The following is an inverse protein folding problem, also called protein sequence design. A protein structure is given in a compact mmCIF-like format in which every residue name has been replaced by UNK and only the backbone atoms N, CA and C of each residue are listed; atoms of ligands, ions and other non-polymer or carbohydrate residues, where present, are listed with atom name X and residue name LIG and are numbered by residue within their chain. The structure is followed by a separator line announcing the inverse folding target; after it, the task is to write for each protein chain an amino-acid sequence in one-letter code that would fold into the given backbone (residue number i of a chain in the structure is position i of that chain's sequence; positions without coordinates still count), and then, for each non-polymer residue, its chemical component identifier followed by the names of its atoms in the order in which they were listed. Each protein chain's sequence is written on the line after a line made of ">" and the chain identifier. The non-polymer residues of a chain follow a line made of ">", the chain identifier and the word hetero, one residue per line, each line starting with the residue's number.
data_IF_581106153558
#
_entry.id   IF_581106153558
#
_cell.length_a   1.000
_cell.length_b   1.000
_cell.length_c   1.000
_cell.angle_alpha   90.00
_cell.angle_beta   90.00
_cell.angle_gamma   90.00
#
_symmetry.space_group_name_H-M   'P 1'
#
loop_
_entity.id
_entity.type
_entity.pdbx_description
1 polymer ?
#
# COMPACT_ATOMS: atom_id res chain seq x y z
N UNK A 1 -0.73 15.03 -14.40
CA UNK A 1 0.13 13.74 -14.15
C UNK A 1 1.71 14.14 -13.59
N UNK A 2 1.83 13.81 -11.93
CA UNK A 2 2.94 13.80 -11.62
C UNK A 2 4.18 13.23 -12.65
N UNK A 3 5.23 14.04 -13.19
CA UNK A 3 6.10 13.82 -14.02
C UNK A 3 6.46 12.00 -13.36
N UNK A 4 6.71 11.17 -14.35
CA UNK A 4 6.89 9.70 -13.75
C UNK A 4 5.87 8.77 -13.57
N UNK A 5 4.61 8.98 -13.45
CA UNK A 5 3.59 8.21 -12.52
C UNK A 5 3.30 7.31 -13.73
N UNK A 6 3.71 5.98 -14.33
CA UNK A 6 2.56 5.52 -14.93
C UNK A 6 1.07 4.94 -14.48
N UNK A 7 0.37 5.78 -15.60
CA UNK A 7 -1.12 5.76 -15.90
C UNK A 7 -1.26 4.14 -15.24
N UNK A 8 -1.01 3.41 -15.78
CA UNK A 8 -1.35 1.76 -15.69
C UNK A 8 -1.06 1.12 -14.03
N UNK A 9 0.23 1.64 -13.60
CA UNK A 9 -0.10 1.73 -12.08
C UNK A 9 -1.26 2.02 -10.94
N UNK A 10 -1.36 4.04 -11.43
CA UNK A 10 -2.64 3.83 -10.94
C UNK A 10 -4.06 3.24 -11.04
N UNK A 11 -4.17 3.25 -12.15
CA UNK A 11 -5.15 2.24 -12.59
C UNK A 11 -5.65 0.91 -11.52
N UNK A 12 -4.50 0.36 -11.53
CA UNK A 12 -4.07 -0.85 -10.76
C UNK A 12 -4.71 -1.00 -9.55
N UNK A 13 -3.81 0.26 -8.46
CA UNK A 13 -4.41 0.55 -7.09
C UNK A 13 -5.84 1.84 -7.10
N UNK A 14 -6.53 2.10 -8.40
CA UNK A 14 -7.72 2.11 -8.50
C UNK A 14 -8.97 1.80 -8.23
N UNK A 15 -8.53 0.24 -9.08
CA UNK A 15 -9.46 -0.67 -8.73
C UNK A 15 -9.87 -1.08 -7.12
N UNK A 16 -8.91 -0.95 -6.36
CA UNK A 16 -8.92 -1.05 -5.06
C UNK A 16 -9.29 0.13 -4.22
N UNK A 17 -10.27 1.05 -4.62
CA UNK A 17 -10.48 2.29 -3.92
C UNK A 17 -11.50 2.25 -3.43
N UNK A 18 -12.05 1.08 -3.22
CA UNK A 18 -14.02 1.12 -3.03
C UNK A 18 -13.75 0.72 -1.18
N UNK A 19 -14.54 1.29 -0.24
CA UNK A 19 -14.94 1.03 1.07
C UNK A 19 -14.50 -0.53 1.70
N UNK A 20 -14.96 -1.38 0.64
CA UNK A 20 -14.95 -2.95 1.04
C UNK A 20 -13.42 -3.48 1.75
N UNK A 21 -12.52 -2.33 0.91
CA UNK A 21 -11.27 -2.56 1.09
C UNK A 21 -10.37 -1.36 2.09
N UNK A 22 -11.36 -0.90 2.91
CA UNK A 22 -10.96 -0.27 3.49
C UNK A 22 -10.45 -1.24 5.01
N UNK A 23 -9.19 -1.22 5.20
CA UNK A 23 -8.99 -1.51 6.53
C UNK A 23 -9.49 -1.37 8.16
N UNK A 24 -10.24 -1.89 8.40
CA UNK A 24 -9.71 -1.36 10.06
C UNK A 24 -8.72 -0.98 10.53
N UNK A 25 -8.70 -0.31 12.00
CA UNK A 25 -7.15 0.08 12.47
C UNK A 25 -6.31 -0.58 12.84
N UNK A 26 -6.69 -1.77 13.31
CA UNK A 26 -5.75 -2.66 13.81
C UNK A 26 -5.05 -3.44 12.34
N UNK A 27 -5.69 -3.77 11.42
CA UNK A 27 -5.39 -4.46 9.86
C UNK A 27 -4.65 -3.67 9.85
N UNK A 28 -4.65 -2.41 9.23
CA UNK A 28 -4.10 -1.29 8.99
C UNK A 28 -2.72 -0.85 9.33
N UNK A 29 -2.70 -1.10 11.19
CA UNK A 29 -1.51 -0.77 11.83
C UNK A 29 -0.43 -2.04 11.88
N UNK A 30 -0.83 -3.47 11.49
CA UNK A 30 -0.41 -4.56 11.48
C UNK A 30 0.82 -4.47 9.83
N UNK A 31 -0.11 -4.04 8.24
CA UNK A 31 0.09 -4.31 7.19
C UNK A 31 1.34 -2.85 7.15
N UNK A 32 0.89 -1.60 7.94
CA UNK A 32 1.88 -0.63 8.17
C UNK A 32 3.12 -0.84 8.46
N UNK A 33 3.56 -2.16 9.62
CA UNK A 33 4.55 -2.44 10.30
C UNK A 33 4.93 -3.48 9.64
N UNK A 34 4.22 -4.08 8.83
CA UNK A 34 5.15 -5.35 7.94
C UNK A 34 5.70 -4.82 6.32
N UNK A 35 5.33 -3.53 5.94
CA UNK A 35 5.62 -2.99 5.72
C UNK A 35 6.77 -1.54 5.79
N UNK A 36 7.13 -1.69 7.06
CA UNK A 36 7.90 -0.39 7.29
C UNK A 36 9.65 -0.48 6.49
N UNK A 37 9.43 -1.59 6.32
CA UNK A 37 10.72 -1.71 5.04
C UNK A 37 10.17 -2.42 2.95
N UNK A 38 10.82 -1.96 2.42
CA UNK A 38 10.36 -2.04 0.91
C UNK A 38 10.54 -3.62 1.02
N UNK A 39 9.16 -3.72 0.63
CA UNK A 39 8.33 -5.75 0.90
C UNK A 39 7.79 -5.93 -0.60
N UNK A 40 7.61 -6.69 -1.21
CA UNK A 40 6.60 -7.46 -2.58
C UNK A 40 5.16 -7.23 -1.68
N UNK A 41 4.30 -6.89 -2.33
CA UNK A 41 2.80 -6.44 -1.85
C UNK A 41 2.25 -7.76 -1.41
N UNK A 42 2.35 -8.25 -2.67
CA UNK A 42 2.07 -9.62 -1.95
C UNK A 42 2.42 -10.96 -1.29
N UNK A 43 3.94 -10.56 -0.82
CA UNK A 43 4.40 -11.08 0.75
C UNK A 43 4.26 -10.59 1.87
N UNK A 44 4.01 -9.28 1.78
CA UNK A 44 3.52 -8.70 3.22
C UNK A 44 2.10 -9.15 3.64
N UNK A 45 1.17 -8.83 2.54
CA UNK A 45 0.25 -9.33 2.62
C UNK A 45 -0.21 -10.75 3.09
N UNK A 46 -0.12 -11.84 3.06
CA UNK A 46 0.73 -13.18 3.18
C UNK A 46 1.32 -13.22 4.35
N UNK A 47 2.50 -12.01 4.59
CA UNK A 47 3.07 -12.07 6.45
C UNK A 47 2.35 -11.57 7.53
N UNK A 48 0.85 -10.93 7.06
CA UNK A 48 0.48 -10.03 7.74
C UNK A 48 -0.59 -11.18 8.43
N UNK A 49 -0.92 -12.09 8.33
CA UNK A 49 -1.33 -13.10 9.34
C UNK A 49 -3.20 -12.76 9.20
N UNK A 50 -3.47 -11.68 8.26
CA UNK A 50 -4.94 -11.20 7.96
C UNK A 50 -5.55 -11.67 7.00
N UNK A 51 -4.94 -13.16 6.47
CA UNK A 51 -6.15 -14.03 5.91
C UNK A 51 -6.42 -13.22 4.12
N UNK A 52 -7.44 -13.63 3.68
CA UNK A 52 -7.55 -13.46 2.10
C UNK A 52 -7.94 -11.91 1.60
N UNK A 53 -8.30 -11.40 2.71
CA UNK A 53 -8.33 -9.91 2.67
C UNK A 53 -6.97 -8.84 2.65
N UNK A 54 -6.36 -9.38 2.74
CA UNK A 54 -4.61 -8.83 3.30
C UNK A 54 -4.61 -7.99 2.10
N UNK A 55 -4.44 -8.39 0.77
CA UNK A 55 -3.70 -8.50 -0.38
C UNK A 55 -4.90 -7.03 -0.90
N UNK A 56 -6.20 -6.99 -0.67
CA UNK A 56 -6.87 -6.00 -0.99
C UNK A 56 -6.38 -4.85 -0.08
N UNK A 57 -6.52 -5.09 0.96
CA UNK A 57 -6.33 -4.00 2.22
C UNK A 57 -5.17 -3.29 1.79
N UNK A 58 -3.92 -4.08 1.36
CA UNK A 58 -2.84 -3.56 1.23
C UNK A 58 -2.81 -2.63 -0.10
N UNK A 59 -3.42 -2.69 -0.84
CA UNK A 59 -3.27 -2.45 -2.59
C UNK A 59 -4.82 -1.21 -2.06
N UNK A 60 -5.30 -1.20 -1.43
CA UNK A 60 -6.20 0.13 -0.54
C UNK A 60 -5.36 1.10 0.45
N UNK A 61 -4.18 0.71 1.05
CA UNK A 61 -3.32 1.71 1.47
C UNK A 61 -2.10 2.17 0.03
N UNK A 62 -1.92 1.91 -0.89
CA UNK A 62 -1.51 2.04 -1.80
C UNK A 62 -1.78 3.41 -2.34
N UNK A 63 -3.49 2.67 -3.03
CA UNK A 63 -4.08 4.04 -3.34
C UNK A 63 -4.68 5.24 -2.27
N UNK A 64 -5.03 5.06 -1.11
CA UNK A 64 -4.86 6.15 -0.13
C UNK A 64 -3.38 6.71 0.19
N UNK A 65 -2.08 6.36 -0.30
CA UNK A 65 -1.14 6.96 -0.39
C UNK A 65 -0.72 6.76 1.40
N UNK A 66 -1.02 5.79 2.24
CA UNK A 66 -0.28 5.32 3.31
C UNK A 66 0.92 4.01 3.57
N UNK A 67 0.85 3.11 2.07
CA UNK A 67 1.32 3.24 1.68
C UNK A 67 2.35 3.46 0.12
N UNK A 68 3.46 3.16 -0.40
CA UNK A 68 3.98 3.92 -1.96
C UNK A 68 4.82 2.81 -2.10
N UNK A 69 5.24 3.14 -3.48
CA UNK A 69 5.99 2.42 -4.61
C UNK A 69 6.90 2.74 -5.21
N UNK A 70 7.71 2.67 -6.28
CA UNK A 70 8.94 3.17 -7.12
C UNK A 70 7.35 3.16 -7.99
N UNK A 71 6.75 4.79 -8.60
CA UNK A 71 6.08 5.07 -9.74
C UNK A 71 6.16 5.18 -10.68
N UNK A 72 7.79 4.72 -11.07
CA UNK A 72 8.08 5.10 -12.55
C UNK A 72 8.18 3.52 -13.28
N UNK A 73 7.78 2.63 -12.46
CA UNK A 73 7.81 1.20 -12.53
C UNK A 73 5.98 0.65 -12.52
N UNK A 74 5.96 -0.33 -13.24
CA UNK A 74 4.35 -0.94 -13.74
C UNK A 74 4.20 -1.68 -12.04
N UNK A 75 2.96 -1.08 -11.59
CA UNK A 75 3.17 -1.72 -9.52
C UNK A 75 1.94 -3.11 -10.05
N UNK A 76 2.44 -3.84 -9.95
CA UNK A 76 2.05 -5.48 -10.02
C UNK A 76 2.37 -6.07 -8.27
N UNK A 77 1.36 -7.89 -8.11
CA UNK A 77 1.96 -8.07 -6.96
C UNK A 77 2.81 -8.32 -6.24
N UNK A 78 4.34 -8.42 -6.97
CA UNK A 78 5.19 -8.29 -6.83
C UNK A 78 6.65 -7.12 -6.84
N UNK A 79 5.92 -6.07 -6.75
CA UNK A 79 6.42 -4.69 -6.89
C UNK A 79 6.76 -4.57 -5.57
N UNK A 80 8.13 -3.99 -4.74
CA UNK A 80 8.07 -3.74 -3.36
C UNK A 80 7.21 -2.40 -3.27
N UNK A 81 6.82 -2.39 -2.07
CA UNK A 81 5.59 -1.28 -1.36
C UNK A 81 6.32 -1.29 -0.15
N UNK A 82 5.87 0.31 0.30
CA UNK A 82 6.80 0.43 1.90
C UNK A 82 6.08 1.13 2.42
N UNK A 83 5.63 1.46 3.72
CA UNK A 83 5.06 2.50 4.46
C UNK A 83 5.41 3.90 4.19
N UNK A 84 4.15 4.52 3.80
CA UNK A 84 5.06 6.14 3.55
C UNK A 84 5.28 6.52 5.37
N UNK A 85 6.84 6.61 5.68
CA UNK A 85 6.54 7.33 6.93
C UNK A 85 5.88 8.72 6.75
N UNK A 86 4.74 8.70 7.91
CA UNK A 86 4.36 9.89 8.06
C UNK A 86 5.78 11.01 8.76
N UNK A 87 5.74 12.10 7.78
CA UNK A 87 6.69 13.01 8.46
C UNK A 87 6.42 13.82 9.92
N UNK A 88 7.01 13.10 11.05
CA UNK A 88 6.35 13.35 12.61
C UNK A 88 6.55 15.16 12.21
N UNK A 89 4.56 15.23 11.90
CA UNK A 89 4.41 16.91 12.30
C UNK A 89 4.87 16.95 13.73
N UNK A 90 6.01 17.07 14.31
CA UNK A 90 6.22 17.72 15.27
C UNK A 90 4.98 19.28 15.40
N UNK A 91 4.31 19.39 15.58
CA UNK A 91 3.68 20.77 15.87
C UNK A 91 5.01 20.93 17.04
N UNK A 92 5.37 22.61 16.62
CA UNK A 92 6.13 23.40 17.94
C UNK A 92 5.60 23.97 18.76
#
# INVERSE_FOLDING_TARGET
>A
MPRGVLRSSLESAAHFCGAEFTADDRARQVLLEVFAAPRPLQEGAAASSLGLKALGYAWHLVWTGELTCDWTKLLVPTSPVWARRAAAVKEA
#
